data_IF_132312325442
#
_entry.id   IF_132312325442
#
_cell.length_a   1.000
_cell.length_b   1.000
_cell.length_c   1.000
_cell.angle_alpha   90.00
_cell.angle_beta   90.00
_cell.angle_gamma   90.00
#
_symmetry.space_group_name_H-M   'P 1'
#
loop_
_entity.id
_entity.type
_entity.pdbx_description
1 polymer ?
#
# COMPACT_ATOMS: atom_id res chain seq x y z
N UNK A 1 32.03 20.68 32.47
CA UNK A 1 32.16 19.27 31.88
C UNK A 1 31.13 18.30 31.52
N UNK A 2 29.84 18.79 31.72
CA UNK A 2 28.40 17.83 31.74
C UNK A 2 27.57 18.08 30.41
N UNK A 3 27.89 19.32 30.12
CA UNK A 3 27.35 19.44 28.76
C UNK A 3 27.73 19.02 27.24
N UNK A 4 29.05 18.41 27.42
CA UNK A 4 29.75 17.99 26.50
C UNK A 4 28.90 16.00 25.79
N UNK A 5 28.66 15.41 27.00
CA UNK A 5 27.91 14.36 27.50
C UNK A 5 26.73 14.16 27.10
N UNK A 6 25.90 15.61 27.30
CA UNK A 6 24.35 15.49 26.85
C UNK A 6 24.57 15.44 25.26
N UNK A 7 25.10 16.46 24.70
CA UNK A 7 25.07 16.66 23.20
C UNK A 7 25.68 15.78 22.59
N UNK A 8 26.73 14.66 23.06
CA UNK A 8 26.93 13.22 22.27
C UNK A 8 26.17 12.19 22.60
N UNK A 9 25.43 12.09 23.93
CA UNK A 9 24.16 11.55 24.18
C UNK A 9 23.32 11.35 22.92
N UNK A 10 22.78 13.22 22.86
CA UNK A 10 21.54 13.40 22.00
C UNK A 10 21.85 12.95 20.26
N UNK A 11 23.34 13.10 19.91
CA UNK A 11 23.64 12.54 18.61
C UNK A 11 23.87 11.01 18.29
N UNK A 12 23.90 10.31 19.17
CA UNK A 12 24.23 8.76 19.30
C UNK A 12 22.46 7.98 19.03
N UNK A 13 21.96 9.09 20.39
CA UNK A 13 20.20 8.61 20.04
C UNK A 13 19.71 9.15 18.72
N UNK A 14 19.90 10.19 17.77
CA UNK A 14 19.35 10.58 17.08
C UNK A 14 19.64 9.46 15.69
N UNK A 15 20.92 9.01 15.84
CA UNK A 15 20.96 7.79 14.82
C UNK A 15 20.49 6.50 15.24
N UNK A 16 20.32 6.35 16.69
CA UNK A 16 20.13 4.92 16.68
C UNK A 16 18.40 4.72 16.63
N UNK A 17 17.94 6.42 16.62
CA UNK A 17 16.33 5.95 16.09
C UNK A 17 16.10 6.61 14.54
N UNK A 18 16.77 7.05 13.96
CA UNK A 18 16.84 7.09 12.58
C UNK A 18 17.19 5.54 11.98
N UNK A 19 17.95 4.85 12.87
CA UNK A 19 18.58 3.36 12.22
C UNK A 19 17.29 2.39 12.38
N UNK A 20 16.60 2.83 13.96
CA UNK A 20 15.55 1.71 14.33
C UNK A 20 14.19 2.05 13.08
N UNK A 21 13.65 3.34 12.86
CA UNK A 21 13.17 4.24 12.26
C UNK A 21 13.18 3.54 10.78
N UNK A 22 14.65 3.77 10.17
CA UNK A 22 14.43 3.19 8.76
C UNK A 22 14.45 1.81 8.68
N UNK A 23 14.60 0.49 9.53
CA UNK A 23 14.76 -0.76 9.72
C UNK A 23 13.10 -1.16 9.81
N UNK A 24 12.55 -0.18 10.33
CA UNK A 24 10.95 -0.36 10.27
C UNK A 24 10.07 -0.01 9.57
N UNK A 25 10.83 0.86 8.63
CA UNK A 25 9.99 1.53 7.51
C UNK A 25 10.53 0.36 6.29
N UNK A 26 11.65 0.26 6.23
CA UNK A 26 12.26 -1.10 5.19
C UNK A 26 12.09 -2.40 5.58
N UNK A 27 10.93 -2.68 6.27
CA UNK A 27 10.45 -3.63 6.40
C UNK A 27 9.62 -4.62 5.03
N UNK A 28 10.20 -5.66 4.62
CA UNK A 28 9.41 -6.17 3.70
C UNK A 28 8.17 -6.00 3.67
N UNK A 29 7.35 -5.64 4.33
CA UNK A 29 5.36 -5.82 4.60
C UNK A 29 5.09 -4.45 4.32
N UNK A 30 6.38 -3.81 4.79
CA UNK A 30 5.77 -2.17 4.91
C UNK A 30 5.81 -1.42 3.29
N UNK A 31 6.68 -1.83 2.37
CA UNK A 31 7.68 -1.95 1.34
C UNK A 31 6.61 -2.50 0.44
N UNK A 32 5.74 -3.79 0.90
CA UNK A 32 4.74 -4.22 -0.05
C UNK A 32 3.23 -3.10 0.12
N UNK A 33 3.17 -3.03 1.54
CA UNK A 33 2.05 -1.88 1.61
C UNK A 33 2.06 -0.04 0.74
N UNK A 34 3.03 0.41 1.18
CA UNK A 34 3.30 1.43 0.49
C UNK A 34 3.06 1.12 -1.32
N UNK A 35 3.52 0.54 -2.02
CA UNK A 35 3.30 -0.23 -3.15
C UNK A 35 1.94 0.45 -3.72
N UNK A 36 0.99 -0.62 -3.07
CA UNK A 36 -0.69 -0.02 -3.87
C UNK A 36 -1.19 1.18 -3.16
N UNK A 37 -0.56 1.57 -2.28
CA UNK A 37 -1.04 2.86 -1.33
C UNK A 37 -0.49 3.85 -2.73
N UNK A 38 0.90 3.86 -2.98
CA UNK A 38 1.29 4.62 -4.10
C UNK A 38 0.35 4.52 -5.85
N UNK A 39 0.45 2.99 -6.21
CA UNK A 39 -0.16 3.01 -7.64
C UNK A 39 -1.98 3.92 -7.45
N UNK A 40 -2.34 3.69 -6.31
CA UNK A 40 -3.78 4.44 -6.16
C UNK A 40 -3.68 5.33 -5.95
N UNK A 41 -2.75 6.65 -5.50
CA UNK A 41 -2.32 7.69 -5.61
C UNK A 41 -2.03 8.18 -6.58
N UNK A 42 -1.41 7.62 -7.49
CA UNK A 42 -0.95 8.07 -8.94
C UNK A 42 -2.24 8.13 -10.21
N UNK A 43 -2.97 6.81 -9.52
CA UNK A 43 -4.08 7.06 -10.60
C UNK A 43 -4.94 7.99 -10.32
N UNK A 44 -5.19 8.29 -8.60
CA UNK A 44 -6.32 9.16 -8.53
C UNK A 44 -5.81 10.79 -9.09
N UNK A 45 -4.45 11.06 -9.46
CA UNK A 45 -4.11 11.93 -10.05
C UNK A 45 -4.72 11.94 -11.74
N UNK A 46 -4.77 11.05 -12.40
CA UNK A 46 -4.76 10.74 -13.62
C UNK A 46 -6.82 10.63 -13.43
N UNK A 47 -7.52 10.30 -12.79
CA UNK A 47 -8.61 10.38 -12.74
C UNK A 47 -9.41 10.55 -11.88
N UNK A 48 -10.85 11.09 -12.32
CA UNK A 48 -11.67 11.80 -11.08
C UNK A 48 -12.10 10.86 -10.38
N UNK A 49 -11.64 9.67 -8.74
CA UNK A 49 -12.37 9.23 -8.44
C UNK A 49 -13.90 9.58 -7.63
N UNK A 50 -14.39 10.78 -7.92
CA UNK A 50 -15.37 11.16 -7.32
C UNK A 50 -16.69 11.37 -8.48
N UNK A 51 -16.27 11.18 -10.17
CA UNK A 51 -17.02 11.13 -10.66
C UNK A 51 -16.88 9.67 -11.39
N UNK A 52 -16.20 8.73 -11.13
CA UNK A 52 -16.50 7.05 -11.04
C UNK A 52 -17.12 6.79 -10.50
N UNK A 53 -17.29 7.09 -8.74
CA UNK A 53 -18.39 7.05 -7.81
C UNK A 53 -19.54 7.42 -8.29
N UNK A 54 -19.38 8.28 -8.65
CA UNK A 54 -20.87 9.41 -9.23
C UNK A 54 -21.83 8.23 -10.23
N UNK A 55 -20.93 8.01 -11.21
CA UNK A 55 -21.03 7.49 -12.23
C UNK A 55 -21.60 5.63 -11.77
N UNK A 56 -20.75 5.20 -10.74
CA UNK A 56 -21.32 3.70 -10.43
C UNK A 56 -22.54 3.36 -10.73
N UNK A 57 -23.06 2.23 -10.85
CA UNK A 57 -24.03 1.22 -11.11
C UNK A 57 -24.31 0.66 -9.48
N UNK A 58 -25.66 0.56 -9.55
CA UNK A 58 -26.02 -0.12 -8.19
C UNK A 58 -24.99 -1.59 -7.88
N UNK A 59 -24.89 -1.11 -6.47
CA UNK A 59 -23.76 -2.40 -6.37
C UNK A 59 -24.59 -4.08 -5.81
N UNK A 60 -25.70 -4.00 -6.03
CA UNK A 60 -26.65 -5.20 -6.21
C UNK A 60 -26.79 -5.69 -7.86
N UNK A 61 -26.74 -5.06 -8.71
CA UNK A 61 -26.62 -5.03 -10.18
C UNK A 61 -25.38 -5.44 -10.56
N UNK A 62 -24.91 -6.89 -10.77
CA UNK A 62 -23.44 -6.98 -10.98
C UNK A 62 -23.38 -6.87 -12.86
N UNK A 63 -24.18 -6.94 -13.23
CA UNK A 63 -24.02 -7.04 -14.90
C UNK A 63 -23.66 -5.13 -15.35
N UNK A 64 -24.38 -4.62 -14.70
CA UNK A 64 -24.32 -3.38 -14.76
C UNK A 64 -22.95 -2.77 -14.68
N UNK A 65 -22.82 -3.31 -13.15
CA UNK A 65 -21.22 -3.22 -12.33
C UNK A 65 -20.18 -3.68 -13.18
N UNK A 66 -20.11 -5.19 -14.23
CA UNK A 66 -19.18 -5.24 -14.74
C UNK A 66 -19.13 -4.76 -16.45
N UNK A 67 -20.30 -4.21 -16.54
CA UNK A 67 -20.18 -3.54 -17.89
C UNK A 67 -19.04 -2.50 -17.73
N UNK A 68 -19.40 -1.38 -16.42
CA UNK A 68 -19.46 0.07 -16.42
C UNK A 68 -17.98 -0.29 -15.59
N UNK A 69 -17.09 -1.27 -14.99
CA UNK A 69 -15.49 -1.19 -15.08
C UNK A 69 -14.84 -1.64 -16.35
N UNK A 70 -15.58 -2.56 -17.22
CA UNK A 70 -14.77 -3.29 -18.37
C UNK A 70 -14.40 -1.78 -19.23
N UNK A 71 -15.65 -0.88 -19.19
CA UNK A 71 -15.81 0.46 -20.26
C UNK A 71 -14.61 0.78 -19.67
N UNK A 72 -15.08 1.13 -18.63
CA UNK A 72 -13.89 2.45 -17.42
C UNK A 72 -12.39 1.94 -17.67
N UNK A 73 -11.99 0.76 -17.94
CA UNK A 73 -11.11 0.19 -17.88
C UNK A 73 -10.39 0.23 -19.79
N UNK A 74 -11.00 -0.30 -19.94
CA UNK A 74 -10.88 -0.08 -21.56
C UNK A 74 -10.54 1.69 -22.31
N UNK A 75 -11.16 2.42 -21.46
CA UNK A 75 -11.43 3.54 -22.01
C UNK A 75 -10.27 4.49 -21.50
N UNK A 76 -9.57 4.30 -20.18
CA UNK A 76 -8.40 4.82 -19.53
C UNK A 76 -6.93 4.77 -20.47
N UNK A 77 -6.54 5.76 -19.88
CA UNK A 77 -4.66 5.81 -20.71
C UNK A 77 -4.28 4.66 -20.22
N UNK A 78 -3.33 4.01 -21.30
CA UNK A 78 -2.35 2.55 -21.02
C UNK A 78 -1.90 2.85 -19.30
N UNK A 79 -0.98 4.18 -18.87
CA UNK A 79 -0.80 4.33 -17.69
C UNK A 79 -1.99 3.90 -16.60
N UNK A 80 -2.90 4.33 -17.03
CA UNK A 80 -4.07 4.09 -15.47
C UNK A 80 -4.01 2.32 -15.85
N UNK A 81 -4.28 1.93 -16.35
CA UNK A 81 -4.68 0.30 -16.95
C UNK A 81 -3.52 -0.34 -16.44
N UNK A 82 -1.99 0.19 -16.53
CA UNK A 82 -1.04 -0.73 -15.88
C UNK A 82 -0.78 -0.25 -14.43
N UNK A 83 -1.05 0.73 -14.12
CA UNK A 83 -1.26 0.78 -12.31
C UNK A 83 -1.95 -0.06 -11.93
N UNK A 84 -3.56 0.16 -12.62
CA UNK A 84 -5.00 -0.23 -12.17
C UNK A 84 -4.10 -2.12 -11.80
N UNK A 85 -3.52 -2.85 -12.44
CA UNK A 85 -3.34 -4.11 -12.59
C UNK A 85 -2.22 -4.14 -11.89
N UNK A 86 -1.63 -3.65 -12.02
CA UNK A 86 -0.25 -3.57 -10.94
C UNK A 86 -0.85 -3.27 -9.03
N UNK A 87 -1.58 -2.16 -9.06
CA UNK A 87 -2.31 -1.72 -7.83
C UNK A 87 -2.92 -3.81 -7.28
N UNK A 88 -3.73 -4.64 -8.34
CA UNK A 88 -4.35 -5.80 -7.57
C UNK A 88 -3.22 -6.50 -7.37
N UNK A 89 -2.44 -6.61 -8.20
CA UNK A 89 -0.97 -7.54 -8.04
C UNK A 89 -0.10 -7.41 -7.01
N UNK A 90 0.17 -5.85 -6.18
CA UNK A 90 0.29 -5.33 -5.11
C UNK A 90 -0.04 -5.66 -3.99
N UNK A 91 -1.37 -5.84 -3.82
CA UNK A 91 -2.55 -6.36 -2.96
C UNK A 91 -2.65 -8.10 -3.02
N UNK A 92 -2.58 -8.36 -3.83
CA UNK A 92 -2.57 -10.29 -3.80
C UNK A 92 -1.44 -10.36 -3.21
N UNK A 93 0.03 -9.67 -3.53
CA UNK A 93 1.14 -9.95 -2.53
C UNK A 93 1.38 -9.91 -1.92
N UNK A 94 0.48 -8.81 -0.93
CA UNK A 94 0.42 -8.34 0.04
C UNK A 94 -0.22 -9.10 1.20
N UNK A 95 -1.81 -9.96 0.81
CA UNK A 95 -2.52 -10.71 1.25
C UNK A 95 -1.54 -12.46 1.49
N UNK A 96 -1.18 -12.55 0.16
CA UNK A 96 -0.18 -13.91 0.69
C UNK A 96 0.90 -13.86 1.67
N UNK A 97 1.76 -12.28 1.81
CA UNK A 97 2.70 -12.27 2.73
C UNK A 97 1.84 -12.05 4.46
N UNK A 98 0.49 -11.64 4.44
CA UNK A 98 0.09 -11.13 5.42
C UNK A 98 -0.58 -12.43 5.98
N UNK A 99 -1.27 -13.69 4.71
CA UNK A 99 -1.62 -14.79 5.36
C UNK A 99 -0.30 -15.78 6.02
N UNK A 100 0.44 -15.88 5.22
CA UNK A 100 1.88 -16.80 5.58
C UNK A 100 2.74 -16.12 7.12
N UNK A 101 2.69 -14.78 7.26
CA UNK A 101 2.81 -13.87 8.77
C UNK A 101 1.89 -14.72 10.07
N UNK A 102 1.22 -14.34 9.57
CA UNK A 102 -0.25 -15.47 10.80
C UNK A 102 -0.24 -16.54 10.48
N UNK A 103 0.23 -17.65 9.75
CA UNK A 103 0.16 -18.87 9.68
C UNK A 103 1.29 -19.37 10.49
N UNK A 104 2.28 -18.87 10.24
CA UNK A 104 3.59 -18.94 10.91
C UNK A 104 3.52 -18.55 12.50
N UNK A 105 2.90 -17.81 12.87
CA UNK A 105 2.48 -17.46 13.96
C UNK A 105 1.73 -18.54 14.94
N UNK A 106 1.30 -19.87 15.15
CA UNK A 106 0.90 -20.34 15.37
C UNK A 106 1.76 -21.47 16.47
N UNK A 107 1.99 -21.27 17.81
CA UNK A 107 2.31 -22.58 18.18
C UNK A 107 1.91 -23.68 18.33
N UNK A 108 2.44 -24.35 17.59
CA UNK A 108 1.46 -25.78 18.18
C UNK A 108 1.83 -25.87 19.13
N UNK A 109 1.14 -25.77 20.51
CA UNK A 109 1.10 -26.70 21.64
C UNK A 109 0.48 -27.92 21.51
N UNK A 110 1.27 -28.86 21.69
CA UNK A 110 1.07 -30.58 22.20
C UNK A 110 1.61 -30.72 23.11
#
# INVERSE_FOLDING_TARGET
MQRINTQLKKKIMRRIYFAYFLRKMFNPLAIKAYLPVSFVGIIALQVSLTNVAANMPSMTNIDALYRFFSSAFLNTEFAVQLLSVGTLVAIFLLLEDVVKTYSISTPVTI
#
